data_IF_677796343443
#
_entry.id   IF_677796343443
#
_cell.length_a   1.000
_cell.length_b   1.000
_cell.length_c   1.000
_cell.angle_alpha   90.00
_cell.angle_beta   90.00
_cell.angle_gamma   90.00
#
_symmetry.space_group_name_H-M   'P 1'
#
loop_
_entity.id
_entity.type
_entity.pdbx_description
1 polymer ?
#
# COMPACT_ATOMS: atom_id res chain seq x y z
N UNK A 1 -23.22 4.13 -21.61
CA UNK A 1 -21.55 4.01 -22.13
C UNK A 1 -21.62 4.12 -23.21
N UNK A 2 -20.66 4.96 -23.91
CA UNK A 2 -20.35 4.92 -24.88
C UNK A 2 -19.93 3.57 -25.47
N UNK A 3 -19.68 2.97 -27.09
CA UNK A 3 -19.20 1.56 -27.44
C UNK A 3 -18.07 1.59 -27.26
N UNK A 4 -17.47 0.78 -26.95
CA UNK A 4 -16.06 0.92 -26.77
C UNK A 4 -15.10 0.35 -27.25
N UNK A 5 -16.05 -0.39 -28.57
CA UNK A 5 -15.19 -1.44 -29.92
C UNK A 5 -15.07 -3.14 -28.87
N UNK A 6 -14.98 -3.22 -27.58
CA UNK A 6 -15.13 -4.56 -26.71
C UNK A 6 -15.57 -5.20 -27.35
N UNK A 7 -15.21 -7.01 -27.80
CA UNK A 7 -15.74 -8.05 -28.02
C UNK A 7 -16.82 -8.05 -26.37
N UNK A 8 -17.83 -8.55 -27.09
CA UNK A 8 -18.95 -8.68 -26.27
C UNK A 8 -18.72 -9.77 -24.77
N UNK A 9 -18.52 -10.63 -25.05
CA UNK A 9 -17.85 -11.46 -23.87
C UNK A 9 -16.82 -10.80 -22.63
N UNK A 10 -15.55 -9.74 -23.25
CA UNK A 10 -14.85 -8.28 -22.61
C UNK A 10 -15.85 -7.51 -21.97
N UNK A 11 -17.12 -7.62 -22.23
CA UNK A 11 -17.79 -6.42 -21.66
C UNK A 11 -18.32 -7.08 -19.99
N UNK A 12 -19.07 -8.65 -20.76
CA UNK A 12 -19.91 -9.17 -19.63
C UNK A 12 -18.88 -9.72 -18.50
N UNK A 13 -17.36 -10.01 -18.85
CA UNK A 13 -16.47 -10.01 -17.81
C UNK A 13 -15.99 -8.83 -17.17
N UNK A 14 -15.89 -7.45 -17.67
CA UNK A 14 -15.83 -6.40 -16.94
C UNK A 14 -16.95 -6.10 -16.15
N UNK A 15 -18.25 -6.21 -16.63
CA UNK A 15 -19.70 -6.34 -15.96
C UNK A 15 -19.72 -6.93 -14.78
N UNK A 16 -19.14 -8.61 -14.75
CA UNK A 16 -18.78 -9.31 -13.62
C UNK A 16 -17.58 -9.00 -12.52
N UNK A 17 -16.89 -8.69 -12.85
CA UNK A 17 -15.83 -8.38 -11.94
C UNK A 17 -16.40 -6.81 -11.03
N UNK A 18 -16.34 -5.89 -11.87
CA UNK A 18 -16.65 -4.80 -11.37
C UNK A 18 -17.92 -5.09 -10.63
N UNK A 19 -19.02 -5.98 -10.35
CA UNK A 19 -20.06 -6.32 -9.95
C UNK A 19 -19.62 -6.67 -8.86
N UNK A 20 -18.92 -7.74 -8.87
CA UNK A 20 -18.27 -8.41 -7.41
C UNK A 20 -17.36 -7.37 -6.91
N UNK A 21 -16.36 -6.59 -6.83
CA UNK A 21 -16.08 -5.71 -6.51
C UNK A 21 -16.59 -4.68 -5.63
N UNK A 22 -17.77 -4.08 -6.16
CA UNK A 22 -18.50 -3.01 -5.76
C UNK A 22 -19.33 -3.60 -5.08
N UNK A 23 -20.08 -4.46 -5.05
CA UNK A 23 -21.25 -5.23 -4.62
C UNK A 23 -20.83 -6.14 -3.31
N UNK A 24 -20.03 -6.32 -3.45
CA UNK A 24 -19.55 -7.46 -2.40
C UNK A 24 -17.78 -7.12 -2.09
N UNK A 25 -16.92 -7.11 -2.60
CA UNK A 25 -15.72 -7.23 -2.01
C UNK A 25 -15.74 -5.98 -1.46
N UNK A 26 -15.54 -4.72 -1.95
CA UNK A 26 -15.59 -2.93 -0.84
C UNK A 26 -16.68 -3.28 0.30
N UNK A 27 -17.96 -3.41 0.08
CA UNK A 27 -18.73 -3.60 1.37
C UNK A 27 -18.42 -3.86 2.62
N UNK A 28 -17.64 -5.88 1.88
CA UNK A 28 -17.54 -6.75 3.54
C UNK A 28 -16.26 -6.12 3.88
N UNK A 29 -14.92 -5.74 3.29
CA UNK A 29 -13.94 -5.15 3.81
C UNK A 29 -14.22 -3.62 4.69
N UNK A 30 -15.33 -2.71 4.20
CA UNK A 30 -15.41 -1.75 5.30
C UNK A 30 -16.54 -2.00 6.25
N UNK A 31 -17.74 -2.46 5.98
CA UNK A 31 -18.07 -2.93 6.70
C UNK A 31 -17.86 -3.61 8.30
N UNK A 32 -17.47 -4.59 7.61
CA UNK A 32 -16.86 -5.57 8.59
C UNK A 32 -15.44 -6.03 8.71
N UNK A 33 -14.69 -5.10 7.88
CA UNK A 33 -13.21 -5.05 8.10
C UNK A 33 -12.75 -3.54 8.65
N UNK A 34 -13.58 -2.95 8.54
CA UNK A 34 -12.67 -2.17 9.43
C UNK A 34 -13.53 -1.86 10.79
N UNK A 35 -12.66 -1.85 11.66
CA UNK A 35 -12.34 -1.70 13.06
C UNK A 35 -12.70 0.05 13.65
N UNK A 36 -13.98 0.03 13.97
CA UNK A 36 -14.72 1.07 14.50
C UNK A 36 -14.11 1.64 16.09
N UNK A 37 -14.09 0.27 16.80
CA UNK A 37 -13.55 0.60 18.20
C UNK A 37 -12.09 0.77 18.40
N UNK A 38 -11.59 0.33 17.62
CA UNK A 38 -9.81 0.44 18.01
C UNK A 38 -9.25 0.95 16.66
N UNK A 39 -9.98 1.22 15.78
CA UNK A 39 -9.30 2.02 14.76
C UNK A 39 -8.67 1.15 13.77
N UNK A 40 -7.77 1.69 12.31
CA UNK A 40 -7.37 0.83 11.66
C UNK A 40 -8.50 -0.38 10.72
N UNK A 41 -7.54 -2.04 10.56
CA UNK A 41 -8.49 -2.81 9.92
C UNK A 41 -8.48 -3.97 10.31
N UNK A 42 -9.21 -5.14 11.07
CA UNK A 42 -8.84 -6.75 10.63
C UNK A 42 -8.09 -7.19 9.46
N UNK A 43 -7.20 -7.80 10.38
CA UNK A 43 -6.03 -8.45 9.33
C UNK A 43 -6.91 -9.29 8.86
N UNK A 44 -7.87 -10.26 9.15
CA UNK A 44 -8.47 -11.05 8.15
C UNK A 44 -10.03 -11.49 9.09
N UNK A 45 -11.08 -11.55 7.65
CA UNK A 45 -12.30 -11.97 8.49
C UNK A 45 -12.17 -13.80 8.32
N UNK A 46 -13.42 -14.44 9.19
CA UNK A 46 -13.43 -15.89 9.05
C UNK A 46 -14.20 -15.91 8.17
N UNK A 47 -14.46 -17.72 7.30
CA UNK A 47 -15.14 -17.84 6.85
C UNK A 47 -16.55 -17.71 6.37
N UNK A 48 -17.17 -17.23 7.62
CA UNK A 48 -18.63 -16.62 8.11
C UNK A 48 -18.99 -15.07 8.04
N UNK A 49 -17.80 -14.39 7.75
CA UNK A 49 -17.73 -13.41 7.52
C UNK A 49 -17.00 -12.42 8.72
N UNK A 50 -17.24 -12.84 9.87
CA UNK A 50 -17.00 -11.95 11.12
C UNK A 50 -15.31 -11.97 11.07
N UNK A 51 -15.68 -10.48 11.84
CA UNK A 51 -13.65 -10.01 12.33
C UNK A 51 -13.32 -10.82 13.16
N UNK A 52 -11.89 -10.79 12.71
CA UNK A 52 -11.14 -11.95 13.86
C UNK A 52 -9.90 -10.83 14.86
N UNK A 53 -9.96 -10.73 15.42
CA UNK A 53 -8.86 -9.81 16.00
C UNK A 53 -7.89 -10.04 16.69
N UNK A 54 -7.12 -10.13 15.95
CA UNK A 54 -5.48 -10.72 15.97
C UNK A 54 -4.62 -9.85 15.31
N UNK A 55 -3.41 -9.70 15.58
CA UNK A 55 -2.07 -9.22 15.34
C UNK A 55 -2.30 -8.32 14.04
N UNK A 56 -2.37 -7.33 13.65
CA UNK A 56 -2.23 -6.58 12.38
C UNK A 56 -0.79 -6.01 11.95
N UNK A 57 -0.75 -6.08 10.86
CA UNK A 57 0.14 -5.56 9.79
C UNK A 57 0.22 -4.66 9.21
N UNK A 58 0.67 -3.51 8.91
CA UNK A 58 1.11 -2.36 8.56
C UNK A 58 0.39 -2.68 6.79
N UNK A 59 0.77 -3.20 6.30
CA UNK A 59 0.26 -3.20 5.28
C UNK A 59 -1.08 -3.56 4.96
N UNK A 60 -1.63 -3.99 5.92
CA UNK A 60 -3.41 -4.32 5.74
C UNK A 60 -4.25 -3.12 5.29
N UNK A 61 -3.98 -2.26 6.23
CA UNK A 61 -3.85 -0.26 6.66
C UNK A 61 -3.87 0.31 4.94
N UNK A 62 -2.37 -0.12 4.84
CA UNK A 62 -1.74 0.21 3.35
C UNK A 62 -2.35 0.13 2.21
N UNK A 63 -3.28 -1.11 1.90
CA UNK A 63 -3.50 -1.38 1.46
C UNK A 63 -4.79 -1.60 1.17
N UNK A 64 -5.96 -1.22 2.17
CA UNK A 64 -6.98 -0.44 2.42
C UNK A 64 -6.99 0.71 1.76
N UNK A 65 -6.54 1.34 2.29
CA UNK A 65 -5.99 3.22 1.98
C UNK A 65 -5.96 3.13 -0.15
N UNK A 66 -5.27 2.12 -0.48
CA UNK A 66 -4.82 1.89 -1.62
C UNK A 66 -5.93 1.93 -2.26
N UNK A 67 -7.04 0.51 -1.94
CA UNK A 67 -7.91 0.33 -2.35
C UNK A 67 -9.07 1.10 -2.87
N UNK A 68 -9.75 1.46 -1.25
CA UNK A 68 -10.61 2.38 -1.78
C UNK A 68 -10.64 3.66 -2.24
N UNK A 69 -8.82 4.28 -2.23
CA UNK A 69 -8.37 5.66 -3.24
C UNK A 69 -8.56 5.28 -4.77
N UNK A 70 -8.52 4.03 -4.77
CA UNK A 70 -8.68 3.35 -6.56
C UNK A 70 -10.70 3.78 -7.07
N UNK A 71 -11.11 3.13 -6.15
CA UNK A 71 -12.37 2.92 -5.87
C UNK A 71 -13.11 4.20 -6.65
N UNK A 72 -12.81 5.41 -6.26
CA UNK A 72 -13.35 6.52 -6.27
C UNK A 72 -13.34 6.48 -7.78
N UNK A 73 -12.51 6.75 -8.76
CA UNK A 73 -12.40 7.13 -9.83
C UNK A 73 -12.60 5.97 -10.76
N UNK A 74 -12.78 4.45 -9.97
CA UNK A 74 -13.74 3.10 -11.31
C UNK A 74 -14.69 3.67 -11.23
N UNK A 75 -15.24 4.48 -10.40
CA UNK A 75 -17.14 4.37 -10.29
C UNK A 75 -17.80 4.00 -9.05
N UNK A 76 -17.37 3.60 -8.16
CA UNK A 76 -17.94 2.86 -7.02
C UNK A 76 -18.64 3.97 -6.42
N UNK A 77 -19.61 3.38 -5.64
CA UNK A 77 -21.10 4.61 -5.58
C UNK A 77 -21.11 4.43 -3.79
N UNK A 78 -20.31 3.61 -3.09
CA UNK A 78 -20.09 3.32 -1.57
C UNK A 78 -18.99 4.17 -0.86
N UNK A 79 -19.11 3.83 0.12
CA UNK A 79 -17.78 5.09 1.21
C UNK A 79 -16.62 4.67 0.54
N UNK A 80 -16.05 5.72 0.16
CA UNK A 80 -14.42 5.45 0.04
C UNK A 80 -13.65 6.49 1.33
N UNK A 81 -14.26 7.70 1.36
CA UNK A 81 -13.10 8.89 2.21
C UNK A 81 -13.01 8.15 3.75
N UNK A 82 -14.45 8.04 4.38
CA UNK A 82 -14.07 7.12 5.74
C UNK A 82 -12.88 6.18 5.82
N UNK A 83 -12.97 5.22 5.16
CA UNK A 83 -12.26 3.77 5.16
C UNK A 83 -10.72 4.52 4.54
N UNK A 84 -10.26 5.28 3.33
CA UNK A 84 -8.94 6.07 3.44
C UNK A 84 -8.25 6.75 4.78
N UNK A 85 -9.16 7.68 5.35
CA UNK A 85 -8.97 8.26 6.85
C UNK A 85 -8.71 7.14 7.75
N UNK A 86 -9.62 6.57 7.87
CA UNK A 86 -9.02 5.18 9.19
C UNK A 86 -8.05 4.98 8.78
N UNK A 87 -7.47 4.23 7.68
CA UNK A 87 -5.94 3.63 7.57
C UNK A 87 -5.10 4.88 7.51
N UNK A 88 -5.50 5.94 6.84
CA UNK A 88 -4.53 6.74 7.04
C UNK A 88 -4.13 7.67 8.61
N UNK A 89 -5.01 7.33 9.23
CA UNK A 89 -4.89 7.69 10.92
C UNK A 89 -4.16 6.58 11.48
N UNK A 90 -4.51 5.36 11.20
CA UNK A 90 -3.79 4.32 11.84
C UNK A 90 -2.01 4.29 11.18
N UNK A 91 -2.09 4.79 10.05
CA UNK A 91 -0.25 4.70 9.15
C UNK A 91 0.25 6.21 10.43
N UNK A 92 -0.29 7.56 10.50
CA UNK A 92 0.24 8.35 11.19
C UNK A 92 0.27 8.19 12.73
N UNK A 93 -0.50 7.54 12.77
CA UNK A 93 -0.80 6.99 14.77
C UNK A 93 -0.24 5.88 15.36
N UNK A 94 -0.66 4.86 15.58
CA UNK A 94 -0.18 3.58 15.86
C UNK A 94 0.25 2.93 15.70
N UNK A 95 0.71 2.89 13.83
CA UNK A 95 1.70 2.28 13.24
C UNK A 95 3.01 2.89 13.04
N UNK A 96 2.65 4.58 13.67
CA UNK A 96 3.86 5.17 13.27
C UNK A 96 5.21 5.13 14.73
N UNK A 97 5.79 4.12 14.56
CA UNK A 97 7.19 4.82 15.20
C UNK A 97 7.39 6.42 15.83
N UNK A 98 7.15 6.15 16.98
CA UNK A 98 7.34 8.04 17.48
C UNK A 98 8.96 8.47 17.63
N UNK A 99 10.10 7.38 17.54
CA UNK A 99 11.46 7.90 17.60
C UNK A 99 11.82 7.50 16.44
N UNK A 100 11.68 7.15 15.15
CA UNK A 100 12.39 7.06 14.16
C UNK A 100 11.04 7.56 12.89
N UNK A 101 9.86 7.55 13.05
CA UNK A 101 8.97 8.04 12.14
C UNK A 101 8.84 7.19 11.43
N UNK A 102 9.59 6.03 11.45
CA UNK A 102 8.96 4.73 10.39
C UNK A 102 7.85 4.06 11.07
N UNK A 103 7.44 2.69 10.30
CA UNK A 103 6.23 2.04 10.74
C UNK A 103 6.87 0.79 11.35
N UNK A 104 5.71 0.73 12.27
CA UNK A 104 6.08 -0.86 12.58
C UNK A 104 4.80 -2.13 11.85
N UNK A 105 6.05 -2.69 11.40
CA UNK A 105 5.99 -3.71 11.35
C UNK A 105 4.49 -4.62 11.41
N UNK A 106 4.11 -5.11 12.83
CA UNK A 106 3.20 -5.80 13.01
C UNK A 106 2.57 -5.20 14.99
N UNK A 107 1.52 -4.77 14.84
CA UNK A 107 1.11 -4.57 16.07
C UNK A 107 -0.24 -5.45 16.44
N UNK A 108 -0.56 -5.31 17.94
CA UNK A 108 -1.55 -6.10 18.71
C UNK A 108 -2.78 -4.94 18.06
N UNK A 109 -3.95 -5.61 18.66
CA UNK A 109 -5.12 -4.86 18.20
C UNK A 109 -5.10 -3.37 18.74
N UNK A 110 -4.21 -3.52 19.77
CA UNK A 110 -5.00 -2.52 20.95
C UNK A 110 -3.49 -1.29 21.05
N UNK A 111 -2.77 -1.63 19.45
CA UNK A 111 -1.89 -0.86 19.18
C UNK A 111 -0.36 -0.80 20.21
N UNK A 112 -0.67 -2.56 20.60
CA UNK A 112 1.04 -2.79 20.72
C UNK A 112 1.93 -3.16 20.09
N UNK A 113 2.95 -2.65 20.53
CA UNK A 113 4.34 -3.18 19.29
C UNK A 113 4.50 -4.48 19.24
N UNK A 114 3.75 -5.76 18.75
CA UNK A 114 4.54 -6.97 18.23
C UNK A 114 5.45 -7.36 17.61
N UNK A 115 5.85 -6.82 16.39
CA UNK A 115 7.31 -6.41 15.78
C UNK A 115 7.30 -4.91 15.21
N UNK A 116 8.75 -4.74 15.86
CA UNK A 116 8.68 -3.38 15.31
C UNK A 116 9.93 -3.00 14.61
N UNK A 117 10.54 -3.90 13.82
CA UNK A 117 11.39 -4.11 12.91
C UNK A 117 10.85 -3.30 11.71
N UNK A 118 12.32 -3.45 10.64
CA UNK A 118 12.46 -2.23 9.77
C UNK A 118 11.82 -3.51 8.63
N UNK A 119 10.27 -2.75 7.92
CA UNK A 119 10.16 -4.27 6.47
C UNK A 119 10.05 -3.13 5.84
N UNK A 120 10.68 -3.92 4.36
CA UNK A 120 10.48 -2.96 3.02
C UNK A 120 9.16 -3.35 2.43
N UNK A 121 9.09 -4.67 2.80
CA UNK A 121 8.13 -4.55 1.78
C UNK A 121 6.30 -4.04 2.18
N UNK A 122 6.25 -4.25 4.01
CA UNK A 122 5.17 -3.05 4.35
C UNK A 122 5.29 -1.15 4.02
N UNK A 123 6.65 -0.68 3.92
CA UNK A 123 6.76 0.38 3.68
C UNK A 123 6.83 0.95 2.04
N UNK A 124 6.88 0.07 1.59
CA UNK A 124 6.64 0.29 0.08
C UNK A 124 5.41 0.34 0.06
N UNK A 125 4.40 -0.78 0.70
CA UNK A 125 2.93 -0.42 0.35
C UNK A 125 2.51 0.98 1.22
N UNK A 126 3.08 1.32 2.17
CA UNK A 126 2.46 2.53 2.85
C UNK A 126 3.21 3.62 1.76
N UNK A 127 4.10 3.75 1.00
CA UNK A 127 4.36 4.98 0.06
C UNK A 127 3.13 4.71 -1.23
N UNK A 128 3.15 3.90 -1.52
CA UNK A 128 2.37 3.01 -2.25
C UNK A 128 0.47 4.00 -2.00
N UNK A 129 0.28 3.65 -0.86
CA UNK A 129 -1.13 4.10 -0.08
C UNK A 129 -1.10 5.70 -0.13
N UNK A 130 0.14 6.34 0.57
CA UNK A 130 -0.02 7.40 0.26
C UNK A 130 -0.47 8.56 -1.01
N UNK A 131 0.79 7.95 -1.92
CA UNK A 131 0.41 8.45 -3.27
C UNK A 131 -0.79 8.16 -3.64
N UNK A 132 -1.61 6.93 -3.41
CA UNK A 132 -2.89 6.65 -3.99
C UNK A 132 -4.16 7.69 -3.22
N UNK A 133 -4.20 7.93 -2.03
CA UNK A 133 -5.37 8.79 -1.12
C UNK A 133 -4.66 10.10 -1.51
N UNK A 134 -2.72 10.86 -1.84
CA UNK A 134 -3.11 12.17 -2.45
C UNK A 134 -3.65 12.85 -3.50
N UNK A 135 -3.77 11.35 -4.61
CA UNK A 135 -4.79 11.51 -5.62
C UNK A 135 -6.12 11.87 -6.09
N UNK A 136 -6.57 11.49 -4.68
CA UNK A 136 -7.88 11.60 -4.51
C UNK A 136 -8.15 12.70 -3.41
N UNK A 137 -6.67 13.50 -2.35
CA UNK A 137 -6.79 14.34 -1.63
C UNK A 137 -5.53 14.97 -2.15
N UNK A 138 -5.48 16.20 -2.65
CA UNK A 138 -4.39 16.43 -3.39
C UNK A 138 -3.62 17.42 -2.45
N UNK A 139 -4.50 18.39 -1.77
CA UNK A 139 -4.80 18.85 -0.92
C UNK A 139 -4.07 18.93 0.64
N UNK A 140 -4.08 17.46 0.84
CA UNK A 140 -3.29 17.28 1.66
C UNK A 140 -1.60 16.70 1.72
N UNK A 141 -1.10 17.76 1.98
CA UNK A 141 0.49 17.53 1.65
C UNK A 141 1.60 16.75 2.97
N UNK A 142 1.10 16.44 4.06
CA UNK A 142 1.44 15.82 4.72
C UNK A 142 1.74 14.32 4.43
N UNK A 143 0.59 13.82 2.69
CA UNK A 143 0.79 12.03 2.68
C UNK A 143 2.11 12.27 1.44
N UNK A 144 2.03 13.75 1.33
CA UNK A 144 3.60 13.50 0.37
C UNK A 144 4.79 13.58 0.97
N UNK A 145 4.63 14.43 2.64
CA UNK A 145 5.96 14.73 3.27
C UNK A 145 6.01 13.31 4.27
N UNK A 146 5.10 12.08 4.33
CA UNK A 146 5.44 11.16 4.80
C UNK A 146 5.56 10.28 4.01
N UNK A 147 5.51 10.15 2.85
CA UNK A 147 5.99 8.96 1.58
C UNK A 147 7.58 9.58 1.45
N UNK A 148 7.70 10.74 1.33
CA UNK A 148 9.53 11.60 1.10
C UNK A 148 10.26 11.04 2.13
N UNK A 149 9.76 11.23 3.49
CA UNK A 149 10.20 10.98 4.83
C UNK A 149 10.61 9.51 4.85
N UNK A 150 9.84 8.83 4.15
CA UNK A 150 10.41 6.93 4.28
C UNK A 150 11.04 6.86 3.28
N UNK A 151 10.65 7.19 1.96
CA UNK A 151 11.74 6.88 0.97
C UNK A 151 13.41 7.81 0.87
N UNK A 152 13.38 8.87 1.44
CA UNK A 152 14.77 9.35 1.67
C UNK A 152 15.68 8.68 2.90
N UNK A 153 14.42 8.05 4.07
CA UNK A 153 15.11 7.26 5.23
C UNK A 153 15.76 6.11 4.37
N UNK A 154 14.89 5.65 3.30
CA UNK A 154 15.61 4.42 2.66
C UNK A 154 17.07 4.45 1.48
N UNK A 155 16.75 5.10 0.95
CA UNK A 155 17.79 5.47 0.37
C UNK A 155 19.49 5.96 1.22
N UNK A 156 18.75 6.69 2.20
CA UNK A 156 20.01 6.56 2.97
C UNK A 156 20.41 5.67 4.33
N UNK A 157 19.60 4.59 4.17
CA UNK A 157 19.91 3.76 5.64
C UNK A 157 19.29 2.31 5.16
N UNK A 158 19.01 1.75 4.14
CA UNK A 158 18.70 0.57 3.53
C UNK A 158 19.58 0.87 2.01
N UNK A 159 19.63 1.32 0.98
CA UNK A 159 20.48 1.00 -0.01
C UNK A 159 21.25 -0.17 0.22
N UNK A 160 21.15 -1.22 -0.67
CA UNK A 160 22.63 -2.54 -0.68
C UNK A 160 23.62 -1.56 -1.54
N UNK A 161 24.84 -1.71 -0.86
CA UNK A 161 26.40 -1.37 -1.92
C UNK A 161 25.90 -1.55 -3.24
N UNK A 162 25.50 -2.72 -3.55
CA UNK A 162 25.81 -2.66 -5.13
C UNK A 162 24.85 -2.03 -5.80
N UNK A 163 23.33 -2.39 -5.57
CA UNK A 163 21.60 -2.21 -6.09
C UNK A 163 20.66 -3.00 -5.65
N UNK A 164 19.29 -1.41 -5.37
CA UNK A 164 18.16 -2.11 -4.63
C UNK A 164 18.74 -1.51 -3.42
N UNK A 165 17.94 -2.54 -2.57
CA UNK A 165 17.97 -1.95 -0.74
C UNK A 165 17.49 -3.36 -0.34
N UNK A 166 18.31 -3.50 1.23
CA UNK A 166 18.23 -4.36 2.08
C UNK A 166 16.53 -4.79 2.67
N UNK A 167 16.33 -6.15 2.75
CA UNK A 167 15.14 -6.33 3.12
C UNK A 167 15.18 -6.32 4.78
N UNK A 168 16.30 -5.86 5.27
CA UNK A 168 15.31 -5.86 6.86
C UNK A 168 16.73 -5.10 7.95
N UNK A 169 17.16 -5.07 8.47
CA UNK A 169 17.87 -4.29 9.47
C UNK A 169 18.02 -4.83 10.72
N UNK A 170 18.61 -5.77 11.30
CA UNK A 170 19.88 -6.28 10.10
C UNK A 170 19.45 -7.16 9.31
N UNK A 171 20.32 -6.89 8.37
CA UNK A 171 20.18 -7.54 6.62
C UNK A 171 19.88 -9.65 7.05
N UNK A 172 19.12 -9.25 6.46
CA UNK A 172 18.67 -10.82 6.29
C UNK A 172 18.77 -11.33 4.71
N UNK A 173 18.96 -12.48 4.19
CA UNK A 173 19.11 -13.15 2.88
C UNK A 173 17.88 -13.99 2.89
N UNK A 174 17.42 -14.53 1.66
CA UNK A 174 17.78 -14.17 0.90
C UNK A 174 17.27 -12.86 0.46
N UNK A 175 18.03 -11.93 -0.31
CA UNK A 175 17.22 -10.93 -1.10
C UNK A 175 16.38 -10.94 -2.23
N UNK A 176 15.02 -10.38 -2.10
CA UNK A 176 13.83 -10.63 -2.56
C UNK A 176 13.77 -9.61 -3.86
N UNK A 177 13.12 -10.13 -5.06
CA UNK A 177 12.63 -9.39 -5.96
C UNK A 177 11.18 -8.52 -5.45
N UNK A 178 10.52 -9.38 -4.56
CA UNK A 178 8.87 -8.71 -4.53
C UNK A 178 8.56 -7.75 -3.50
N UNK A 179 9.78 -7.24 -2.76
CA UNK A 179 9.41 -5.88 -2.25
C UNK A 179 9.81 -4.51 -3.04
N UNK A 180 11.23 -5.23 -4.06
CA UNK A 180 11.64 -4.16 -5.43
C UNK A 180 10.50 -4.16 -6.30
N UNK A 181 9.74 -4.54 -6.72
CA UNK A 181 8.08 -4.60 -7.38
C UNK A 181 7.35 -3.59 -6.52
N UNK A 182 7.29 -3.77 -5.39
CA UNK A 182 6.12 -3.06 -4.73
C UNK A 182 7.03 -1.20 -4.61
N UNK A 183 8.56 -1.44 -4.62
CA UNK A 183 9.06 -0.06 -4.36
C UNK A 183 8.65 0.25 -5.64
N UNK A 184 8.88 0.19 -6.60
CA UNK A 184 8.61 0.31 -8.10
C UNK A 184 7.17 0.82 -8.33
N UNK A 185 6.13 0.30 -7.99
CA UNK A 185 5.04 0.29 -7.84
C UNK A 185 4.75 1.54 -7.21
N UNK A 186 5.35 1.78 -6.03
CA UNK A 186 5.08 2.87 -5.17
C UNK A 186 5.82 4.40 -5.77
N UNK A 187 6.83 4.16 -6.72
CA UNK A 187 7.61 5.26 -7.37
C UNK A 187 6.57 5.66 -8.12
N UNK A 188 6.18 5.11 -9.66
CA UNK A 188 5.39 5.41 -10.51
C UNK A 188 3.93 5.96 -10.30
N UNK A 189 3.28 5.43 -8.99
CA UNK A 189 2.02 5.94 -8.39
C UNK A 189 2.51 7.04 -8.13
N UNK A 190 3.72 7.76 -7.55
CA UNK A 190 4.26 9.18 -7.20
C UNK A 190 4.71 10.04 -8.11
N UNK A 191 5.01 9.49 -9.00
CA UNK A 191 5.41 9.73 -10.58
C UNK A 191 3.58 10.42 -11.07
N UNK A 192 2.89 9.96 -11.02
CA UNK A 192 1.56 10.23 -11.96
C UNK A 192 0.92 11.33 -10.84
N UNK A 193 1.03 11.29 -9.29
CA UNK A 193 0.87 12.48 -8.75
C UNK A 193 1.52 13.72 -8.91
N UNK A 194 2.62 13.61 -9.25
CA UNK A 194 3.49 15.08 -9.40
C UNK A 194 4.76 14.90 -8.54
N UNK A 195 4.90 14.18 -8.08
CA UNK A 195 6.33 13.26 -6.79
C UNK A 195 7.63 13.91 -7.66
N UNK A 196 9.02 14.14 -7.30
CA UNK A 196 10.07 14.74 -7.41
C UNK A 196 10.57 13.76 -8.06
N UNK A 197 12.04 14.20 -8.89
CA UNK A 197 12.80 13.40 -9.85
C UNK A 197 13.56 12.16 -9.16
N UNK A 198 13.32 12.20 -7.60
CA UNK A 198 14.23 11.05 -6.81
C UNK A 198 13.24 9.86 -7.04
N UNK A 199 11.91 10.16 -7.55
CA UNK A 199 10.86 8.78 -7.75
C UNK A 199 11.28 8.24 -8.63
N UNK A 200 11.59 8.82 -9.87
CA UNK A 200 12.29 8.21 -10.86
C UNK A 200 13.48 7.77 -11.00
N UNK A 201 14.72 8.07 -10.52
CA UNK A 201 15.33 7.59 -10.11
C UNK A 201 15.77 6.52 -10.08
N UNK A 202 15.07 6.14 -8.56
CA UNK A 202 14.61 4.74 -7.70
C UNK A 202 13.83 4.12 -8.71
N UNK A 203 13.20 4.29 -9.57
CA UNK A 203 12.21 3.40 -10.23
C UNK A 203 12.86 3.00 -11.62
N UNK A 204 14.06 3.99 -12.04
CA UNK A 204 14.94 3.48 -13.26
C UNK A 204 15.86 2.57 -12.25
N UNK A 205 16.81 2.66 -11.57
CA UNK A 205 17.34 1.63 -10.43
C UNK A 205 16.58 0.23 -10.46
N UNK A 206 15.29 0.17 -10.02
CA UNK A 206 14.26 -1.05 -10.07
C UNK A 206 13.91 -1.62 -11.16
N UNK A 207 13.82 -0.89 -12.07
CA UNK A 207 14.05 -1.55 -13.58
C UNK A 207 15.16 -2.28 -13.95
N UNK A 208 16.42 -1.42 -14.21
CA UNK A 208 17.28 -2.07 -14.69
C UNK A 208 17.89 -2.93 -13.78
N UNK A 209 17.31 -3.29 -12.37
CA UNK A 209 18.25 -4.54 -11.60
C UNK A 209 17.21 -5.42 -11.87
N UNK A 210 15.74 -5.45 -12.37
CA UNK A 210 14.52 -6.27 -12.70
C UNK A 210 15.08 -6.80 -13.64
N UNK A 211 15.62 -6.02 -14.76
CA UNK A 211 16.22 -6.79 -16.51
C UNK A 211 17.47 -7.64 -15.90
N UNK A 212 18.19 -6.80 -15.29
CA UNK A 212 19.55 -7.90 -14.96
C UNK A 212 19.83 -9.11 -14.35
N UNK A 213 18.88 -9.17 -13.28
CA UNK A 213 18.78 -9.96 -11.68
C UNK A 213 17.70 -10.93 -11.82
N UNK A 214 16.64 -10.08 -11.90
CA UNK A 214 15.03 -10.81 -11.81
C UNK A 214 14.41 -12.05 -12.21
N UNK A 215 14.49 -11.39 -14.00
CA UNK A 215 14.33 -12.05 -14.77
C UNK A 215 15.12 -13.41 -15.09
N UNK A 216 14.44 -14.37 -15.46
CA UNK A 216 15.29 -16.16 -15.53
C UNK A 216 16.15 -15.29 -17.03
N UNK A 217 17.52 -15.62 -17.02
CA UNK A 217 17.96 -15.64 -18.27
C UNK A 217 17.59 -16.82 -19.66
N UNK A 218 17.23 -16.41 -20.47
CA UNK A 218 16.82 -17.63 -21.76
C UNK A 218 18.08 -18.42 -21.67
#
# INVERSE_FOLDING_TARGET
MPDTGLKPSLREMQSTLTNWLFDKALPIWWNVGGDREKGGFYEKLNLDGTPCDVDRRTRVAARQVFTYALAEPMGYKGETDPAIRQGLAWLAGPARNPDTGLLYAVLSPTGEVVRGDFDFYDHAFAMLAYASAYRVRPQDKSLEEAAVFIRDTFVKTYSHPVRGFEESSPRTLPLKANPHMHMFEACLAWLDVGGDDTWRRIAADIADLCIDKFLHPE
#
